data_IF_607018779934
#
_entry.id   IF_607018779934
#
_cell.length_a   1.000
_cell.length_b   1.000
_cell.length_c   1.000
_cell.angle_alpha   90.00
_cell.angle_beta   90.00
_cell.angle_gamma   90.00
#
_symmetry.space_group_name_H-M   'P 1'
#
loop_
_entity.id
_entity.type
_entity.pdbx_description
1 polymer ?
#
# COMPACT_ATOMS: atom_id res chain seq x y z
N UNK A 1 -5.90 17.86 17.32
CA UNK A 1 -5.81 16.74 16.78
C UNK A 1 -5.11 16.81 15.84
N UNK A 2 -4.20 17.85 15.39
CA UNK A 2 -3.06 17.61 14.12
C UNK A 2 -1.73 16.62 14.41
N UNK A 3 -1.41 16.47 15.88
CA UNK A 3 -0.56 15.70 16.22
C UNK A 3 -0.53 14.39 15.74
N UNK A 4 -1.94 13.76 16.20
CA UNK A 4 -2.21 12.49 15.50
C UNK A 4 -1.83 12.17 14.04
N UNK A 5 -2.16 13.15 13.52
CA UNK A 5 -2.40 13.12 12.04
C UNK A 5 -0.86 12.41 11.59
N UNK A 6 -0.10 13.42 12.08
CA UNK A 6 1.41 13.58 11.98
C UNK A 6 2.43 12.13 12.42
N UNK A 7 1.40 11.38 13.45
CA UNK A 7 2.49 10.28 13.95
C UNK A 7 1.88 9.37 13.01
N UNK A 8 0.62 9.31 12.32
CA UNK A 8 0.35 8.06 10.98
C UNK A 8 1.83 8.18 10.17
N UNK A 9 1.44 9.02 9.85
CA UNK A 9 2.37 9.75 8.39
C UNK A 9 3.82 8.81 8.94
N UNK A 10 4.37 9.36 10.14
CA UNK A 10 5.61 9.02 10.04
C UNK A 10 5.91 7.95 10.51
N UNK A 11 4.88 6.98 11.04
CA UNK A 11 5.23 5.43 11.04
C UNK A 11 5.44 4.89 9.67
N UNK A 12 4.04 5.28 8.90
CA UNK A 12 4.13 4.89 7.86
C UNK A 12 5.54 5.14 6.63
N UNK A 13 5.73 6.35 6.81
CA UNK A 13 7.07 6.81 5.96
C UNK A 13 8.26 5.74 6.48
N UNK A 14 8.35 5.71 7.89
CA UNK A 14 9.87 4.65 8.72
C UNK A 14 9.63 3.89 8.44
N UNK A 15 8.44 2.78 8.18
CA UNK A 15 8.48 1.28 8.09
C UNK A 15 8.54 1.29 6.35
N UNK A 16 7.85 2.01 5.85
CA UNK A 16 8.17 2.07 4.25
C UNK A 16 9.75 2.48 3.87
N UNK A 17 10.53 3.10 4.82
CA UNK A 17 11.86 2.75 5.00
C UNK A 17 12.63 2.06 5.02
N UNK A 18 12.35 1.16 5.90
CA UNK A 18 12.97 -0.05 6.69
C UNK A 18 12.68 -1.47 5.60
N UNK A 19 11.58 -1.55 5.33
CA UNK A 19 10.39 -2.41 4.41
C UNK A 19 11.86 -2.79 2.91
N UNK A 20 12.27 -1.60 2.67
CA UNK A 20 13.16 -1.60 1.57
C UNK A 20 14.48 -1.52 1.31
N UNK A 21 14.93 -1.39 2.56
CA UNK A 21 16.63 -0.88 3.38
C UNK A 21 17.52 -2.20 2.98
N UNK A 22 18.32 -2.10 2.48
CA UNK A 22 19.50 -3.29 1.90
C UNK A 22 20.54 -2.68 2.02
N UNK A 23 21.83 -3.10 2.47
CA UNK A 23 23.00 -2.72 3.00
C UNK A 23 23.99 -2.74 1.81
N UNK A 24 24.50 -1.77 1.39
CA UNK A 24 25.43 -1.74 -0.03
C UNK A 24 26.53 -2.58 0.43
N UNK A 25 27.26 -3.31 0.86
CA UNK A 25 28.04 -4.31 1.22
C UNK A 25 29.35 -3.16 0.64
N UNK A 26 29.76 -2.12 1.19
CA UNK A 26 30.85 -1.50 0.81
C UNK A 26 31.94 -1.76 1.46
N UNK A 27 33.41 -1.88 1.04
CA UNK A 27 34.72 -2.49 1.80
C UNK A 27 34.93 -1.96 2.74
N UNK A 28 34.13 -0.41 2.59
CA UNK A 28 35.36 0.26 3.97
C UNK A 28 33.85 0.22 5.45
N UNK A 29 32.86 -0.69 4.94
CA UNK A 29 32.10 -0.79 6.43
C UNK A 29 31.95 -2.57 6.04
N UNK A 30 32.43 -3.00 7.38
CA UNK A 30 32.55 -4.07 7.86
C UNK A 30 31.12 -4.55 8.78
N UNK A 31 29.72 -4.77 8.23
CA UNK A 31 28.88 -5.33 8.75
C UNK A 31 29.06 -6.93 9.32
N UNK A 32 29.07 -6.91 10.37
CA UNK A 32 28.41 -8.91 11.02
C UNK A 32 27.13 -9.22 10.55
N UNK A 33 27.40 -10.42 10.52
CA UNK A 33 26.00 -11.13 9.72
C UNK A 33 25.05 -11.15 10.60
N UNK A 34 25.30 -10.51 12.40
CA UNK A 34 23.84 -10.47 13.04
C UNK A 34 23.25 -9.43 12.66
N UNK A 35 24.31 -8.07 12.31
CA UNK A 35 23.63 -6.82 11.68
C UNK A 35 22.62 -7.00 10.14
N UNK A 36 22.77 -7.39 9.77
CA UNK A 36 22.30 -8.19 8.50
C UNK A 36 21.28 -8.79 8.96
N UNK A 37 21.02 -9.55 9.38
CA UNK A 37 20.10 -10.67 9.51
C UNK A 37 19.17 -9.72 10.67
N UNK A 38 19.49 -8.80 11.40
CA UNK A 38 18.99 -7.72 12.33
C UNK A 38 17.52 -6.82 11.22
N UNK A 39 18.66 -6.28 10.25
CA UNK A 39 18.15 -5.58 9.60
C UNK A 39 16.91 -6.31 9.01
N UNK A 40 16.78 -7.59 8.66
CA UNK A 40 15.87 -8.97 7.90
C UNK A 40 14.56 -8.45 8.63
N UNK A 41 14.60 -9.23 10.28
CA UNK A 41 13.51 -8.99 11.23
C UNK A 41 13.11 -7.75 11.33
N UNK A 42 14.17 -6.18 11.19
CA UNK A 42 13.07 -5.26 11.25
C UNK A 42 12.19 -4.80 9.55
N UNK A 43 12.87 -5.43 8.87
CA UNK A 43 11.92 -5.24 7.31
C UNK A 43 10.78 -6.35 7.35
N UNK A 44 10.64 -7.51 8.39
CA UNK A 44 9.67 -8.02 8.60
C UNK A 44 8.65 -7.54 9.70
N UNK A 45 8.96 -6.92 10.76
CA UNK A 45 8.11 -6.07 11.95
C UNK A 45 7.91 -5.35 11.46
N UNK A 46 8.48 -4.13 10.55
CA UNK A 46 7.60 -3.03 9.76
C UNK A 46 6.73 -3.89 8.99
N UNK A 47 6.75 -4.70 8.22
CA UNK A 47 5.39 -5.22 7.20
C UNK A 47 3.87 -5.50 8.24
N UNK A 48 4.67 -6.03 9.79
CA UNK A 48 3.27 -6.45 10.60
C UNK A 48 2.76 -4.93 10.81
N UNK A 49 3.71 -4.14 11.42
CA UNK A 49 3.30 -2.86 11.86
C UNK A 49 2.32 -2.53 10.84
N UNK A 50 2.73 -1.72 9.64
CA UNK A 50 1.64 -1.49 8.60
C UNK A 50 0.63 -2.04 8.69
N UNK A 51 0.90 -3.35 8.48
CA UNK A 51 -0.85 -4.26 8.51
C UNK A 51 -1.43 -4.27 9.38
N UNK A 52 -0.84 -3.87 10.63
CA UNK A 52 -1.57 -4.18 12.13
C UNK A 52 -2.22 -2.46 12.19
N UNK A 53 -1.55 -1.43 11.60
CA UNK A 53 -1.94 -0.04 11.34
C UNK A 53 -3.47 0.33 10.43
N UNK A 54 -3.01 -0.40 9.12
CA UNK A 54 -3.88 -0.25 8.40
C UNK A 54 -5.03 -0.83 8.67
N UNK A 55 -5.17 -2.49 9.23
CA UNK A 55 -5.88 -2.98 9.52
C UNK A 55 -6.85 -2.08 10.47
N UNK A 56 -6.23 -1.66 11.61
CA UNK A 56 -6.85 -0.92 12.51
C UNK A 56 -7.84 0.64 11.97
N UNK A 57 -6.80 1.19 10.55
CA UNK A 57 -7.22 2.25 9.78
C UNK A 57 -8.97 1.80 9.35
N UNK A 58 -9.02 0.82 8.84
CA UNK A 58 -10.03 0.06 7.99
C UNK A 58 -11.28 0.00 9.56
N UNK A 59 -11.04 0.03 10.25
CA UNK A 59 -12.16 -0.24 11.11
C UNK A 59 -12.53 1.26 11.54
N UNK A 60 -11.48 1.88 11.93
CA UNK A 60 -11.51 4.03 12.18
C UNK A 60 -12.49 4.52 11.24
N UNK A 61 -12.05 4.14 9.72
CA UNK A 61 -12.55 4.78 8.29
C UNK A 61 -14.13 4.56 8.39
N UNK A 62 -14.25 3.48 8.56
CA UNK A 62 -15.59 3.05 8.53
C UNK A 62 -16.87 3.99 9.28
N UNK A 63 -16.59 4.90 10.55
CA UNK A 63 -16.62 5.39 11.66
C UNK A 63 -16.54 6.96 11.49
N UNK A 64 -15.12 7.24 10.83
CA UNK A 64 -15.15 8.58 10.82
C UNK A 64 -15.15 9.61 10.09
N UNK A 65 -16.62 9.49 9.03
CA UNK A 65 -17.14 9.88 8.01
C UNK A 65 -15.62 10.59 6.80
N UNK A 66 -16.30 11.35 5.96
CA UNK A 66 -15.46 12.00 4.57
C UNK A 66 -14.58 12.71 4.90
N UNK A 67 -14.28 13.73 5.53
CA UNK A 67 -13.04 13.64 6.11
C UNK A 67 -12.04 13.34 6.44
N UNK A 68 -12.46 12.63 7.24
CA UNK A 68 -11.18 11.24 7.65
C UNK A 68 -10.61 10.72 6.27
N UNK A 69 -11.55 9.81 5.67
CA UNK A 69 -11.11 8.86 4.41
C UNK A 69 -10.85 10.24 3.28
N UNK A 70 -10.82 11.35 3.01
CA UNK A 70 -10.28 12.17 2.10
C UNK A 70 -8.81 12.33 2.97
N UNK A 71 -8.47 12.88 4.18
CA UNK A 71 -7.07 13.05 4.46
C UNK A 71 -6.52 11.82 4.66
N UNK A 72 -6.88 10.23 4.71
CA UNK A 72 -5.98 9.11 4.75
C UNK A 72 -6.03 8.93 3.05
N UNK A 73 -6.55 9.19 2.59
CA UNK A 73 -6.09 9.03 0.77
C UNK A 73 -5.07 9.86 0.67
N UNK A 74 -4.92 11.07 1.34
CA UNK A 74 -4.05 11.61 0.77
C UNK A 74 -2.57 11.68 1.35
N UNK A 75 -2.84 11.08 2.57
CA UNK A 75 -1.52 10.29 3.34
C UNK A 75 -0.89 9.22 2.47
N UNK A 76 -2.13 8.51 2.26
CA UNK A 76 -1.79 6.77 1.32
C UNK A 76 -0.73 7.19 -0.11
N UNK A 77 -1.55 8.44 -1.12
CA UNK A 77 -0.75 8.94 -2.30
C UNK A 77 0.23 9.70 -1.88
N UNK A 78 0.72 10.19 -0.67
CA UNK A 78 2.01 11.01 -0.83
C UNK A 78 2.94 10.41 -0.23
N UNK A 79 2.16 9.16 0.69
CA UNK A 79 3.67 8.02 1.22
C UNK A 79 4.29 7.29 0.43
N UNK A 80 3.35 7.33 -0.73
CA UNK A 80 3.70 6.46 -2.16
C UNK A 80 3.54 4.96 -1.73
N UNK A 81 3.22 4.38 -1.42
CA UNK A 81 2.60 3.24 -0.40
C UNK A 81 2.87 2.01 -1.69
N UNK A 82 1.49 2.47 -2.23
CA UNK A 82 1.57 1.40 -3.20
C UNK A 82 2.15 0.84 -4.53
N UNK A 83 2.80 2.00 -4.55
CA UNK A 83 4.35 1.85 -5.69
C UNK A 83 5.46 1.72 -5.30
N UNK A 84 5.61 1.63 -3.45
CA UNK A 84 7.20 1.09 -3.12
C UNK A 84 6.64 -0.16 -2.61
N UNK A 85 5.41 -0.67 -2.34
CA UNK A 85 5.17 -2.07 -1.87
C UNK A 85 5.60 -2.82 -2.83
N UNK A 86 4.87 -2.28 -4.27
CA UNK A 86 4.53 -3.19 -5.37
C UNK A 86 5.69 -3.64 -6.33
N UNK A 87 6.54 -2.40 -6.04
CA UNK A 87 8.21 -2.96 -6.47
C UNK A 87 8.50 -3.63 -5.95
N UNK A 88 8.80 -3.72 -4.18
CA UNK A 88 9.20 -4.55 -3.30
C UNK A 88 8.69 -5.83 -3.54
N UNK A 89 7.51 -5.94 -4.19
CA UNK A 89 7.04 -7.48 -4.58
C UNK A 89 7.09 -8.13 -5.81
N UNK A 90 7.73 -6.95 -6.89
CA UNK A 90 8.56 -7.79 -8.31
C UNK A 90 9.54 -7.73 -8.14
N UNK A 91 10.03 -7.01 -7.45
CA UNK A 91 11.82 -7.68 -6.85
C UNK A 91 11.35 -8.89 -6.35
N UNK A 92 11.03 -8.88 -5.25
CA UNK A 92 11.10 -10.21 -5.01
C UNK A 92 10.88 -11.47 -5.60
N UNK A 93 9.58 -11.14 -6.00
CA UNK A 93 9.62 -12.81 -7.34
C UNK A 93 10.44 -12.58 -8.19
N UNK A 94 11.02 -11.81 -9.18
CA UNK A 94 12.46 -11.73 -9.47
C UNK A 94 13.08 -12.24 -9.32
N UNK A 95 13.31 -12.30 -7.89
CA UNK A 95 14.92 -12.94 -7.28
C UNK A 95 14.59 -13.87 -6.84
N UNK A 96 13.19 -14.60 -7.02
CA UNK A 96 12.78 -16.13 -6.42
C UNK A 96 12.98 -16.66 -8.23
N UNK A 97 13.07 -16.22 -9.02
CA UNK A 97 12.95 -17.26 -10.15
C UNK A 97 14.68 -17.91 -10.20
N UNK A 98 14.46 -19.01 -10.77
CA UNK A 98 15.87 -20.26 -11.09
C UNK A 98 15.96 -19.73 -12.07
N UNK A 99 17.62 -19.20 -11.44
CA UNK A 99 18.78 -18.79 -12.29
C UNK A 99 18.98 -20.41 -13.51
N UNK A 100 19.27 -19.99 -14.78
CA UNK A 100 19.14 -20.39 -15.70
C UNK A 100 20.60 -21.12 -15.84
N UNK A 101 21.55 -21.99 -15.53
CA UNK A 101 22.83 -22.11 -14.96
C UNK A 101 23.91 -21.93 -16.55
N UNK A 102 23.68 -22.12 -17.86
CA UNK A 102 24.17 -22.18 -18.82
C UNK A 102 24.53 -20.89 -19.23
N UNK A 103 24.14 -19.53 -19.15
CA UNK A 103 24.27 -18.74 -19.66
C UNK A 103 24.64 -17.24 -19.02
N UNK A 104 24.09 -17.37 -17.78
CA UNK A 104 24.40 -16.08 -16.48
C UNK A 104 25.73 -16.21 -15.76
N UNK A 105 26.80 -17.10 -16.00
CA UNK A 105 27.87 -16.94 -15.37
C UNK A 105 28.78 -15.86 -15.40
N UNK A 106 28.13 -14.68 -16.73
CA UNK A 106 29.41 -13.71 -16.92
C UNK A 106 29.26 -12.75 -16.51
N UNK A 107 28.24 -12.12 -15.95
CA UNK A 107 27.99 -10.54 -15.44
C UNK A 107 27.04 -10.27 -14.21
N UNK A 108 27.48 -10.93 -13.34
CA UNK A 108 26.85 -10.28 -11.81
C UNK A 108 26.90 -8.91 -11.50
N UNK A 109 25.39 -8.31 -11.85
CA UNK A 109 25.56 -6.77 -11.34
C UNK A 109 25.51 -6.69 -10.41
N UNK A 110 26.11 -5.49 -10.06
CA UNK A 110 26.04 -4.84 -8.48
C UNK A 110 25.03 -4.48 -7.64
N UNK A 111 23.83 -4.51 -8.26
CA UNK A 111 22.66 -4.44 -7.59
C UNK A 111 22.35 -6.31 -6.73
N UNK A 112 22.47 -7.11 -8.34
CA UNK A 112 22.56 -8.27 -7.11
C UNK A 112 23.51 -8.92 -6.47
N UNK A 113 24.71 -8.61 -6.33
CA UNK A 113 25.62 -8.55 -5.49
C UNK A 113 25.04 -7.71 -3.84
N UNK A 114 24.31 -6.89 -4.39
CA UNK A 114 23.65 -6.07 -2.90
C UNK A 114 22.68 -6.96 -2.18
N UNK A 115 21.80 -7.80 -3.23
CA UNK A 115 20.99 -8.43 -3.12
C UNK A 115 21.01 -9.99 -1.85
N UNK A 116 22.03 -10.38 -2.99
CA UNK A 116 22.73 -11.37 -2.12
C UNK A 116 23.42 -11.42 -1.10
N UNK A 117 24.35 -10.48 -0.74
CA UNK A 117 24.50 -10.51 0.32
C UNK A 117 23.39 -9.85 1.61
N UNK A 118 22.69 -9.01 1.34
CA UNK A 118 21.35 -9.38 2.28
C UNK A 118 20.54 -10.43 2.56
N UNK A 119 19.92 -10.91 0.93
CA UNK A 119 18.63 -11.67 1.35
C UNK A 119 19.27 -13.62 1.51
N UNK A 120 20.48 -13.42 0.81
CA UNK A 120 21.39 -15.36 0.75
C UNK A 120 22.77 -14.87 1.08
N UNK A 121 23.24 -14.58 2.99
CA UNK A 121 24.02 -14.47 3.53
C UNK A 121 25.11 -15.60 3.59
N UNK A 122 25.76 -16.18 2.97
CA UNK A 122 26.84 -16.81 2.76
C UNK A 122 27.00 -17.57 3.73
N UNK A 123 26.51 -18.34 4.40
CA UNK A 123 26.94 -19.29 5.34
C UNK A 123 27.59 -19.76 5.28
N UNK A 124 28.66 -19.69 6.29
CA UNK A 124 30.36 -20.45 6.32
C UNK A 124 30.08 -21.34 6.77
N UNK A 125 29.97 -22.45 6.21
CA UNK A 125 30.46 -24.21 6.45
C UNK A 125 29.14 -24.82 6.81
N UNK A 126 27.92 -24.34 6.06
CA UNK A 126 26.69 -25.24 6.70
C UNK A 126 26.08 -25.12 5.13
N UNK A 127 25.78 -25.80 4.30
CA UNK A 127 25.59 -26.47 2.96
C UNK A 127 23.60 -26.78 3.83
N UNK A 128 23.28 -25.58 3.81
CA UNK A 128 21.27 -25.70 4.23
C UNK A 128 21.29 -24.95 3.32
N UNK A 129 20.80 -24.94 1.50
CA UNK A 129 19.94 -24.33 0.70
C UNK A 129 18.47 -24.27 0.74
N UNK A 130 18.49 -24.94 2.12
CA UNK A 130 16.95 -24.64 2.74
C UNK A 130 16.73 -23.18 3.24
N UNK A 131 17.64 -22.47 4.18
CA UNK A 131 17.47 -21.60 4.86
C UNK A 131 17.46 -20.37 3.88
N UNK A 132 18.14 -19.84 2.83
CA UNK A 132 18.17 -18.99 2.17
C UNK A 132 16.63 -18.57 1.51
N UNK A 133 15.89 -19.77 1.07
CA UNK A 133 14.49 -19.35 0.87
C UNK A 133 13.32 -19.30 1.86
N UNK A 134 13.27 -19.75 3.05
CA UNK A 134 12.71 -19.44 4.43
C UNK A 134 12.60 -18.03 4.35
N UNK A 135 13.90 -17.29 4.40
CA UNK A 135 13.81 -15.65 4.55
C UNK A 135 12.51 -15.23 3.26
N UNK A 136 12.85 -15.46 1.94
CA UNK A 136 12.48 -15.08 0.88
C UNK A 136 10.82 -15.49 1.20
N UNK A 137 10.49 -16.47 0.88
CA UNK A 137 9.43 -17.21 1.43
C UNK A 137 8.09 -16.72 2.31
N UNK A 138 9.24 -16.00 3.56
CA UNK A 138 8.61 -15.26 4.30
C UNK A 138 8.38 -13.88 4.20
N UNK A 139 9.21 -13.19 3.12
CA UNK A 139 8.81 -11.75 3.12
C UNK A 139 7.89 -11.85 1.90
N UNK A 140 7.87 -12.52 1.19
CA UNK A 140 6.58 -12.65 0.44
C UNK A 140 5.18 -12.38 0.79
N UNK A 141 5.23 -13.58 1.67
CA UNK A 141 4.15 -13.78 2.84
C UNK A 141 3.91 -12.33 3.37
N UNK A 142 4.77 -11.75 4.27
CA UNK A 142 4.19 -10.99 4.48
C UNK A 142 3.58 -9.81 3.75
N UNK A 143 4.37 -9.27 2.92
CA UNK A 143 4.57 -8.83 1.60
C UNK A 143 2.52 -8.20 1.19
N UNK A 144 2.29 -9.99 0.70
CA UNK A 144 1.23 -10.26 0.61
C UNK A 144 0.09 -9.50 1.41
N UNK A 145 0.06 -10.03 2.85
CA UNK A 145 -0.52 -9.97 3.34
C UNK A 145 -0.62 -8.45 3.64
N UNK A 146 0.09 -7.44 4.31
CA UNK A 146 0.48 -6.16 3.96
C UNK A 146 -0.27 -5.47 2.52
N UNK A 147 0.02 -6.32 1.15
CA UNK A 147 -0.62 -5.71 0.22
C UNK A 147 -1.95 -6.19 0.49
N UNK A 148 -2.60 -7.19 0.54
CA UNK A 148 -3.98 -7.29 0.65
C UNK A 148 -4.85 -6.53 1.78
N UNK A 149 -4.17 -5.86 2.90
CA UNK A 149 -4.55 -4.88 3.90
C UNK A 149 -5.02 -3.95 3.38
N UNK A 150 -3.79 -2.87 2.46
CA UNK A 150 -3.74 -2.13 2.19
C UNK A 150 -4.71 -1.81 0.80
N UNK A 151 -4.77 -2.79 0.12
CA UNK A 151 -5.92 -3.04 -0.73
C UNK A 151 -7.37 -2.82 -0.11
N UNK A 152 -7.85 -3.46 1.18
CA UNK A 152 -8.81 -3.42 1.39
C UNK A 152 -9.40 -2.02 2.47
N UNK A 153 -8.24 -1.19 2.62
CA UNK A 153 -8.15 0.13 3.07
C UNK A 153 -8.85 1.10 2.27
N UNK A 154 -7.70 1.27 0.82
CA UNK A 154 -8.31 1.94 0.17
C UNK A 154 -9.67 1.30 -0.54
N UNK A 155 -10.23 0.50 -0.78
CA UNK A 155 -11.58 0.08 -1.16
C UNK A 155 -12.52 1.17 -0.12
N UNK A 156 -11.96 0.48 1.07
CA UNK A 156 -13.41 1.19 2.48
C UNK A 156 -12.68 3.04 2.36
N UNK A 157 -11.48 3.48 1.76
CA UNK A 157 -11.62 4.57 1.82
C UNK A 157 -12.16 5.23 0.63
N UNK A 158 -12.23 4.59 -0.81
CA UNK A 158 -12.54 5.20 -1.48
C UNK A 158 -14.74 4.91 -1.58
N UNK A 159 -14.90 4.03 -0.78
CA UNK A 159 -16.36 4.05 -0.52
C UNK A 159 -16.94 4.83 0.19
N UNK A 160 -16.43 5.69 1.38
CA UNK A 160 -16.25 6.39 2.23
C UNK A 160 -16.64 7.83 1.51
N UNK A 161 -15.71 8.16 0.18
CA UNK A 161 -15.73 9.18 -0.27
C UNK A 161 -16.65 9.17 -1.42
N UNK A 162 -17.61 7.88 -1.83
CA UNK A 162 -17.94 7.98 -2.84
C UNK A 162 -19.78 8.12 -2.80
N UNK A 163 -19.71 8.46 -1.69
CA UNK A 163 -21.20 8.24 -0.89
C UNK A 163 -22.37 9.47 -0.83
N UNK A 164 -21.91 10.67 -1.76
CA UNK A 164 -22.34 11.54 -2.29
C UNK A 164 -23.09 11.79 -3.15
N UNK A 165 -22.66 10.92 -4.32
CA UNK A 165 -23.43 10.68 -5.37
C UNK A 165 -24.69 10.49 -5.62
N UNK A 166 -25.46 9.78 -4.49
CA UNK A 166 -27.06 9.27 -4.78
C UNK A 166 -27.95 11.16 -4.26
N UNK A 167 -27.24 11.93 -3.24
CA UNK A 167 -28.10 12.27 -2.09
C UNK A 167 -28.50 13.79 -2.95
N UNK A 168 -27.99 13.76 -4.22
CA UNK A 168 -27.91 15.44 -4.95
C UNK A 168 -29.07 15.04 -5.79
N UNK A 169 -29.75 13.87 -6.44
CA UNK A 169 -30.03 13.27 -7.40
C UNK A 169 -31.63 13.37 -6.70
N UNK A 170 -32.40 13.60 -5.37
CA UNK A 170 -33.68 13.23 -4.97
C UNK A 170 -33.93 14.51 -5.07
N UNK A 171 -33.21 15.83 -5.14
CA UNK A 171 -33.78 16.71 -4.41
C UNK A 171 -34.58 17.47 -5.52
N UNK A 172 -33.82 17.57 -7.02
CA UNK A 172 -34.47 18.47 -8.17
C UNK A 172 -35.46 17.99 -8.66
N UNK A 173 -36.42 17.35 -8.25
CA UNK A 173 -37.93 17.01 -9.25
C UNK A 173 -39.23 17.12 -8.94
N UNK A 174 -39.15 17.67 -7.47
CA UNK A 174 -40.68 18.38 -7.01
C UNK A 174 -40.84 20.14 -7.44
N UNK A 175 -39.65 20.64 -7.77
CA UNK A 175 -40.23 22.39 -7.66
C UNK A 175 -41.16 22.78 -8.41
N UNK A 176 -40.81 21.80 -10.16
CA UNK A 176 -41.45 22.60 -11.28
C UNK A 176 -42.65 22.07 -11.66
N UNK A 177 -43.20 21.10 -11.04
CA UNK A 177 -44.52 20.18 -11.07
C UNK A 177 -45.43 21.53 -10.72
N UNK A 178 -45.48 22.13 -9.99
CA UNK A 178 -46.46 22.96 -9.37
C UNK A 178 -46.75 24.78 -9.38
N UNK A 179 -45.72 24.88 -10.40
CA UNK A 179 -45.47 26.33 -11.38
C UNK A 179 -46.30 26.43 -12.43
N UNK A 180 -46.25 25.26 -12.78
CA UNK A 180 -47.00 25.30 -14.24
C UNK A 180 -48.56 24.98 -14.54
N UNK A 181 -49.35 25.15 -13.28
CA UNK A 181 -50.70 24.58 -13.40
C UNK A 181 -51.98 25.86 -12.83
N UNK A 182 -50.77 27.40 -13.12
CA UNK A 182 -51.77 28.17 -12.23
C UNK A 182 -51.58 29.73 -13.45
N UNK A 183 -51.53 28.94 -14.73
CA UNK A 183 -51.56 30.79 -15.83
C UNK A 183 -52.38 30.11 -17.00
N UNK A 184 -53.64 30.53 -17.01
CA UNK A 184 -54.87 30.30 -17.60
C UNK A 184 -55.92 29.62 -18.04
N UNK A 185 -56.84 29.81 -16.95
CA UNK A 185 -58.13 29.88 -17.40
C UNK A 185 -58.97 30.55 -18.56
N UNK A 186 -59.81 30.26 -19.41
CA UNK A 186 -61.08 30.73 -20.16
C UNK A 186 -59.86 31.41 -21.68
N UNK A 187 -60.34 30.81 -22.78
CA UNK A 187 -61.29 31.27 -23.52
C UNK A 187 -61.55 30.27 -24.50
N UNK A 188 -63.04 29.36 -24.32
CA UNK A 188 -63.69 28.83 -25.75
C UNK A 188 -65.26 29.38 -25.30
N UNK A 189 -65.97 29.50 -26.53
CA UNK A 189 -66.98 29.86 -26.92
C UNK A 189 -67.15 30.96 -27.30
N UNK A 190 -67.33 31.19 -28.41
CA UNK A 190 -68.56 30.94 -29.20
C UNK A 190 -68.63 31.02 -30.78
N UNK A 191 -68.89 30.17 -31.54
CA UNK A 191 -69.23 30.01 -33.06
C UNK A 191 -70.55 30.20 -33.25
N UNK A 192 -70.74 30.85 -34.70
CA UNK A 192 -71.97 31.24 -35.39
C UNK A 192 -71.74 32.19 -36.82
#
# INVERSE_FOLDING_TARGET
>A
MFRSNTYVEVIVAACLYHIRSHYPNLPQVRLTEEEVLGNRNVRLLCMEVLTLVFSELVGIVKDSGKFFASYLSDLLSRSKVQKILLHCLAASVYDSQPRDSTEEEKNITFTETIVEFNERPMRLGKSNNYQANDFQDTYQVHLLRLMATLIVLEDTVLSQNGSEKDINSVGSKTVDSVLEKKVNPRLSQASS
#
